data_IF_077403830809
#
_entry.id   IF_077403830809
#
_cell.length_a   1.000
_cell.length_b   1.000
_cell.length_c   1.000
_cell.angle_alpha   90.00
_cell.angle_beta   90.00
_cell.angle_gamma   90.00
#
_symmetry.space_group_name_H-M   'P 1'
#
loop_
_entity.id
_entity.type
_entity.pdbx_description
1 polymer ?
#
# COMPACT_ATOMS: atom_id res chain seq x y z
N UNK A 1 22.21 27.44 22.54
CA UNK A 1 22.00 27.53 20.97
C UNK A 1 22.65 26.93 19.98
N UNK A 2 23.83 26.27 20.23
CA UNK A 2 24.84 25.24 19.38
C UNK A 2 24.54 24.13 19.70
N UNK A 3 23.79 23.39 20.76
CA UNK A 3 24.19 21.85 20.86
C UNK A 3 22.62 21.66 19.90
N UNK A 4 21.76 22.41 19.69
CA UNK A 4 20.58 22.36 19.13
C UNK A 4 21.41 22.31 17.02
N UNK A 5 22.34 23.27 16.75
CA UNK A 5 22.75 23.31 15.77
C UNK A 5 23.54 22.31 15.32
N UNK A 6 24.64 22.17 16.31
CA UNK A 6 25.36 20.90 16.15
C UNK A 6 24.80 19.61 15.86
N UNK A 7 23.55 19.46 16.47
CA UNK A 7 22.68 17.80 16.09
C UNK A 7 21.83 18.34 14.65
N UNK A 8 21.76 19.67 14.18
CA UNK A 8 20.86 19.46 13.15
C UNK A 8 21.84 19.68 12.09
N UNK A 9 22.74 19.94 12.17
CA UNK A 9 24.34 19.99 11.07
C UNK A 9 25.00 18.80 11.25
N UNK A 10 25.01 17.97 12.61
CA UNK A 10 25.09 16.54 12.28
C UNK A 10 24.19 15.41 11.50
N UNK A 11 22.99 16.07 11.66
CA UNK A 11 21.98 15.22 11.10
C UNK A 11 22.25 15.53 9.39
N UNK A 12 22.57 16.84 8.80
CA UNK A 12 22.40 17.15 7.61
C UNK A 12 24.11 17.13 7.20
N UNK A 13 25.04 16.53 7.47
CA UNK A 13 26.51 15.84 6.96
C UNK A 13 27.03 14.72 7.19
N UNK A 14 26.00 13.94 7.97
CA UNK A 14 25.90 12.16 7.86
C UNK A 14 25.39 11.49 6.95
N UNK A 15 25.19 12.02 5.47
CA UNK A 15 24.80 11.05 4.75
C UNK A 15 26.12 11.19 3.94
N UNK A 16 27.09 9.99 4.53
CA UNK A 16 28.45 9.70 3.29
C UNK A 16 28.01 9.92 1.71
N UNK A 17 28.44 10.97 1.06
CA UNK A 17 28.79 9.84 -0.59
C UNK A 17 28.58 8.47 -0.43
N UNK A 18 27.04 8.03 -1.35
CA UNK A 18 26.88 6.68 -1.24
C UNK A 18 28.67 6.52 -1.83
N UNK A 19 29.25 5.60 -1.55
CA UNK A 19 31.05 5.13 -2.25
C UNK A 19 30.55 4.48 -3.90
N UNK A 20 31.23 5.75 -4.90
CA UNK A 20 31.57 4.92 -5.86
C UNK A 20 31.61 3.01 -6.26
N UNK A 21 31.60 2.67 -4.90
CA UNK A 21 31.54 1.10 -5.07
C UNK A 21 30.51 0.74 -3.73
N UNK A 22 29.15 1.18 -3.86
CA UNK A 22 28.19 0.94 -2.91
C UNK A 22 28.16 -0.39 -2.94
N UNK A 23 28.59 -1.14 -2.37
CA UNK A 23 28.22 -3.19 -2.67
C UNK A 23 26.78 -3.95 -2.71
N UNK A 24 26.22 -3.77 -4.17
CA UNK A 24 25.42 -4.75 -4.71
C UNK A 24 24.54 -5.18 -3.69
N UNK A 25 24.75 -5.99 -3.00
CA UNK A 25 24.19 -6.48 -1.98
C UNK A 25 23.28 -5.53 -0.31
N UNK A 26 23.66 -4.44 -1.00
CA UNK A 26 23.06 -3.55 0.01
C UNK A 26 21.42 -2.94 -0.76
N UNK A 27 21.58 -3.04 -1.90
CA UNK A 27 20.39 -2.66 -2.96
C UNK A 27 19.62 -4.26 -2.42
N UNK A 28 19.75 -5.08 -2.71
CA UNK A 28 18.83 -6.44 -2.46
C UNK A 28 18.77 -6.24 -0.69
N UNK A 29 19.16 -5.78 0.30
CA UNK A 29 18.64 -5.73 1.43
C UNK A 29 17.61 -5.08 1.61
N UNK A 30 17.74 -3.77 0.70
CA UNK A 30 17.11 -2.44 0.84
C UNK A 30 15.54 -3.37 0.37
N UNK A 31 15.45 -3.29 -0.56
CA UNK A 31 14.24 -4.37 -1.54
C UNK A 31 13.85 -5.73 -0.69
N UNK A 32 14.31 -6.23 0.40
CA UNK A 32 13.92 -7.20 1.22
C UNK A 32 13.55 -6.56 2.57
N UNK A 33 13.65 -5.20 2.45
CA UNK A 33 13.49 -4.45 3.77
C UNK A 33 11.90 -3.54 3.28
N UNK A 34 11.71 -3.40 1.71
CA UNK A 34 10.96 -2.37 1.55
C UNK A 34 10.01 -3.46 0.91
N UNK A 35 10.07 -4.66 0.55
CA UNK A 35 8.94 -6.04 0.34
C UNK A 35 8.30 -6.30 1.57
N UNK A 36 9.16 -6.24 2.82
CA UNK A 36 8.73 -6.51 3.88
C UNK A 36 7.08 -5.54 4.06
N UNK A 37 7.80 -4.40 4.41
CA UNK A 37 7.33 -3.36 5.35
C UNK A 37 5.98 -2.83 4.02
N UNK A 38 6.09 -3.19 2.41
CA UNK A 38 5.38 -2.53 1.66
C UNK A 38 4.10 -3.69 1.81
N UNK A 39 4.18 -4.90 2.09
CA UNK A 39 3.70 -5.79 2.05
C UNK A 39 2.56 -6.53 3.37
N UNK A 40 3.29 -5.83 4.52
CA UNK A 40 2.90 -5.88 5.51
C UNK A 40 1.76 -4.09 5.99
N UNK A 41 1.79 -3.04 5.18
CA UNK A 41 1.40 -2.32 5.61
C UNK A 41 -0.14 -2.01 5.90
N UNK A 42 -0.62 -2.48 5.22
CA UNK A 42 -2.32 -2.93 5.02
C UNK A 42 -2.62 -3.42 6.30
N UNK A 43 -1.82 -4.32 7.18
CA UNK A 43 -1.93 -5.76 8.05
C UNK A 43 -2.76 -4.26 9.46
N UNK A 44 -2.22 -3.31 9.70
CA UNK A 44 -3.19 -2.60 10.77
C UNK A 44 -4.23 -1.80 10.40
N UNK A 45 -4.73 -1.73 9.24
CA UNK A 45 -5.64 -1.25 8.51
C UNK A 45 -7.05 -2.21 8.48
N UNK A 46 -6.53 -3.79 8.65
CA UNK A 46 -7.06 -4.37 8.49
C UNK A 46 -8.77 -5.01 9.50
N UNK A 47 -8.53 -4.18 10.74
CA UNK A 47 -9.04 -4.02 11.56
C UNK A 47 -10.56 -2.78 11.13
N UNK A 48 -10.28 -2.80 9.85
CA UNK A 48 -12.06 -2.17 9.55
C UNK A 48 -12.14 -2.98 8.20
N UNK A 49 -13.31 -3.00 8.15
CA UNK A 49 -14.17 -4.26 6.68
C UNK A 49 -13.99 -3.24 5.30
N UNK A 50 -12.85 -3.54 5.07
CA UNK A 50 -12.20 -2.78 3.66
C UNK A 50 -12.49 -4.33 2.86
N UNK A 51 -13.04 -3.89 1.58
CA UNK A 51 -13.44 -4.54 0.53
C UNK A 51 -12.44 -5.98 0.20
N UNK A 52 -12.57 -6.46 -1.07
CA UNK A 52 -11.47 -7.60 -1.56
C UNK A 52 -10.22 -6.85 -1.20
N UNK A 53 -9.32 -6.47 -0.29
CA UNK A 53 -8.21 -5.97 0.19
C UNK A 53 -7.24 -6.88 -0.91
N UNK A 54 -7.24 -8.11 -1.64
CA UNK A 54 -6.05 -9.00 -2.33
C UNK A 54 -6.22 -8.66 -3.50
N UNK A 55 -7.53 -8.26 -3.89
CA UNK A 55 -7.83 -8.07 -5.62
C UNK A 55 -7.63 -6.20 -5.35
N UNK A 56 -7.63 -5.96 -5.00
CA UNK A 56 -7.28 -4.46 -4.97
C UNK A 56 -5.50 -4.05 -5.13
N UNK A 57 -4.90 -4.83 -4.13
CA UNK A 57 -3.36 -4.88 -4.46
C UNK A 57 -3.12 -5.61 -5.42
N UNK A 58 -3.79 -6.75 -5.71
CA UNK A 58 -3.01 -7.44 -7.03
C UNK A 58 -3.02 -6.41 -8.47
N UNK A 59 -4.59 -5.91 -8.44
CA UNK A 59 -4.72 -4.80 -9.96
C UNK A 59 -3.98 -3.59 -9.61
N UNK A 60 -3.56 -3.08 -8.01
CA UNK A 60 -2.59 -2.38 -8.07
C UNK A 60 -1.24 -2.52 -8.53
N UNK A 61 -0.70 -3.91 -7.76
CA UNK A 61 0.29 -3.94 -8.44
C UNK A 61 0.72 -4.34 -9.93
N UNK A 62 -0.34 -4.46 -10.76
CA UNK A 62 -0.42 -4.71 -12.39
C UNK A 62 -0.14 -3.60 -12.93
N UNK A 63 -0.81 -2.37 -12.21
CA UNK A 63 -0.48 -0.94 -12.82
C UNK A 63 1.02 -0.61 -12.64
N UNK A 64 1.26 -0.54 -11.26
CA UNK A 64 2.67 -0.22 -10.73
C UNK A 64 3.66 -1.16 -11.83
N UNK A 65 3.55 -1.95 -12.05
CA UNK A 65 4.95 -3.00 -12.88
C UNK A 65 4.70 -2.68 -14.44
N UNK A 66 3.54 -2.46 -15.15
CA UNK A 66 3.15 -2.03 -15.71
C UNK A 66 3.95 -0.42 -16.64
N UNK A 67 3.34 0.33 -15.32
CA UNK A 67 3.83 1.64 -15.60
C UNK A 67 5.62 2.15 -15.56
N UNK A 68 6.23 1.44 -14.52
CA UNK A 68 7.44 1.40 -14.15
C UNK A 68 7.74 0.43 -15.17
N UNK A 69 8.02 -0.88 -15.72
CA UNK A 69 8.65 -1.42 -16.86
C UNK A 69 8.19 -0.55 -18.02
N UNK A 70 7.41 0.20 -18.39
CA UNK A 70 7.27 0.36 -19.63
C UNK A 70 7.81 2.59 -19.42
N UNK A 71 7.73 2.60 -18.74
CA UNK A 71 8.73 4.32 -18.25
C UNK A 71 10.24 3.80 -18.98
N UNK A 72 10.86 2.88 -18.04
CA UNK A 72 12.69 2.80 -17.93
C UNK A 72 12.44 2.05 -19.20
N UNK A 73 11.47 1.31 -20.00
CA UNK A 73 11.98 0.72 -21.62
C UNK A 73 11.86 1.65 -22.57
N UNK A 74 10.47 2.28 -22.10
CA UNK A 74 10.44 2.63 -23.34
C UNK A 74 11.12 4.60 -23.01
N UNK A 75 11.92 4.85 -22.26
CA UNK A 75 11.93 6.27 -21.81
C UNK A 75 10.69 7.33 -21.99
N UNK A 76 9.69 6.65 -21.57
CA UNK A 76 8.43 7.79 -21.31
C UNK A 76 8.79 8.80 -20.47
N UNK A 77 8.14 10.05 -20.57
CA UNK A 77 8.20 11.46 -20.29
C UNK A 77 10.23 12.06 -20.68
N UNK A 78 10.54 11.23 -21.20
CA UNK A 78 11.81 11.88 -21.81
C UNK A 78 12.62 10.95 -20.74
N UNK A 79 12.60 10.11 -20.26
CA UNK A 79 13.57 9.27 -19.60
C UNK A 79 14.28 8.54 -20.49
N UNK A 80 15.87 8.40 -19.86
CA UNK A 80 16.73 7.56 -20.77
C UNK A 80 16.45 6.49 -21.02
N UNK A 81 16.05 5.21 -21.91
CA UNK A 81 15.29 4.17 -22.28
C UNK A 81 16.67 3.34 -21.67
N UNK A 82 16.38 2.46 -20.75
CA UNK A 82 17.52 1.76 -20.15
C UNK A 82 17.38 0.59 -21.52
N UNK A 83 19.23 0.20 -21.72
CA UNK A 83 19.72 -0.67 -22.56
C UNK A 83 19.25 -1.89 -22.09
N UNK A 84 18.69 -2.74 -23.43
CA UNK A 84 18.05 -4.54 -22.92
C UNK A 84 19.01 -4.88 -24.06
N UNK A 85 19.80 -5.96 -23.42
CA UNK A 85 20.92 -6.73 -24.12
C UNK A 85 19.89 -8.10 -24.93
N UNK A 86 19.07 -8.42 -24.03
CA UNK A 86 18.30 -9.77 -24.80
C UNK A 86 16.75 -8.90 -24.96
N UNK A 87 16.08 -8.38 -25.58
CA UNK A 87 14.86 -8.01 -26.05
C UNK A 87 14.06 -9.30 -25.66
N UNK A 88 13.98 -10.46 -26.39
CA UNK A 88 13.46 -11.38 -26.55
C UNK A 88 13.04 -12.04 -25.24
N UNK A 89 13.88 -12.18 -24.44
CA UNK A 89 14.24 -12.68 -22.82
C UNK A 89 13.35 -11.44 -22.08
N UNK A 90 13.96 -10.34 -22.55
CA UNK A 90 12.67 -9.18 -21.26
C UNK A 90 11.11 -9.65 -21.72
N UNK A 91 10.72 -9.31 -23.28
CA UNK A 91 9.45 -9.94 -23.39
C UNK A 91 9.18 -11.08 -22.59
N UNK A 92 9.92 -11.95 -22.91
CA UNK A 92 8.90 -13.23 -22.31
C UNK A 92 8.82 -13.18 -21.09
N UNK A 93 9.80 -12.46 -20.27
CA UNK A 93 9.33 -12.86 -18.77
C UNK A 93 8.21 -11.71 -18.49
N UNK A 94 7.94 -10.65 -19.34
CA UNK A 94 6.83 -9.79 -19.28
C UNK A 94 5.40 -10.32 -19.28
N UNK A 95 5.81 -11.18 -20.09
CA UNK A 95 4.28 -12.49 -20.90
C UNK A 95 4.64 -13.43 -18.97
N UNK A 96 5.38 -13.49 -18.79
CA UNK A 96 5.48 -14.82 -17.84
C UNK A 96 4.65 -13.87 -16.62
N UNK A 97 4.95 -12.85 -16.30
CA UNK A 97 4.08 -11.32 -15.53
C UNK A 97 3.11 -11.26 -15.79
N UNK A 98 2.65 -11.26 -16.83
CA UNK A 98 1.24 -11.32 -17.32
C UNK A 98 0.48 -12.36 -16.92
N UNK A 99 0.44 -14.19 -16.94
CA UNK A 99 0.47 -15.01 -17.03
C UNK A 99 0.59 -15.21 -15.16
N UNK A 100 1.67 -14.45 -14.51
CA UNK A 100 1.39 -14.95 -13.06
C UNK A 100 -0.11 -14.19 -12.66
N UNK A 101 -0.14 -12.64 -13.28
CA UNK A 101 -1.26 -11.81 -12.97
C UNK A 101 -2.49 -12.89 -13.14
N UNK A 102 -2.76 -13.48 -14.11
CA UNK A 102 -3.98 -14.52 -14.93
C UNK A 102 -4.34 -15.59 -13.83
N UNK A 103 -3.39 -16.14 -12.72
CA UNK A 103 -3.39 -17.42 -11.66
C UNK A 103 -3.86 -16.23 -10.68
N UNK A 104 -3.46 -15.13 -10.13
CA UNK A 104 -3.90 -14.60 -9.00
C UNK A 104 -5.60 -14.23 -9.30
N UNK A 105 -6.16 -13.71 -10.12
CA UNK A 105 -7.50 -13.63 -10.04
C UNK A 105 -8.51 -14.67 -9.92
N UNK A 106 -7.74 -16.12 -10.14
CA UNK A 106 -8.45 -16.93 -10.03
C UNK A 106 -8.46 -17.53 -8.35
N UNK A 107 -8.46 -16.97 -7.27
CA UNK A 107 -8.49 -17.07 -6.31
C UNK A 107 -9.64 -16.34 -5.63
N UNK A 108 -10.27 -17.22 -4.99
CA UNK A 108 -11.60 -17.03 -4.33
C UNK A 108 -11.47 -16.63 -2.55
N UNK A 109 -10.96 -15.63 -2.35
CA UNK A 109 -11.18 -15.29 -1.02
C UNK A 109 -12.31 -15.86 -0.46
N UNK A 110 -12.49 -16.25 0.86
CA UNK A 110 -13.76 -16.61 1.40
C UNK A 110 -13.42 -15.98 2.36
N UNK A 111 -14.57 -14.68 2.22
CA UNK A 111 -14.72 -13.79 3.60
C UNK A 111 -15.24 -14.71 4.96
N UNK A 112 -14.91 -14.57 5.86
CA UNK A 112 -15.27 -14.99 7.05
C UNK A 112 -16.51 -14.01 6.96
N UNK A 113 -17.59 -14.69 7.36
CA UNK A 113 -18.71 -13.81 7.46
C UNK A 113 -18.53 -13.58 8.97
N UNK A 114 -18.89 -11.84 9.35
CA UNK A 114 -19.24 -11.54 11.05
C UNK A 114 -18.20 -12.05 11.60
N UNK A 115 -16.96 -11.15 12.07
CA UNK A 115 -16.84 -10.77 12.93
C UNK A 115 -17.62 -9.64 12.70
N UNK A 116 -18.25 -9.51 13.91
CA UNK A 116 -19.70 -8.04 14.15
C UNK A 116 -18.62 -7.10 14.80
N UNK A 117 -18.28 -6.57 14.06
CA UNK A 117 -17.91 -4.66 14.31
C UNK A 117 -18.94 -3.93 14.11
N UNK A 118 -19.12 -3.90 16.25
CA UNK A 118 -20.52 -3.01 16.31
C UNK A 118 -20.48 -1.62 14.82
N UNK A 119 -21.30 -1.27 14.76
CA UNK A 119 -21.95 -0.12 13.78
C UNK A 119 -21.02 1.39 14.63
N UNK A 120 -20.11 1.80 14.06
CA UNK A 120 -19.25 2.60 15.08
C UNK A 120 -19.58 3.87 14.27
N UNK A 121 -20.04 4.96 15.43
CA UNK A 121 -20.80 6.41 15.28
C UNK A 121 -19.74 7.12 14.60
N UNK A 122 -19.27 8.09 13.35
CA UNK A 122 -18.58 9.02 13.37
C UNK A 122 -18.76 10.17 14.43
N UNK A 123 -17.23 10.60 14.54
CA UNK A 123 -16.79 11.62 15.30
C UNK A 123 -17.97 12.86 15.75
N UNK A 124 -18.58 12.95 14.29
CA UNK A 124 -19.36 14.16 14.27
C UNK A 124 -20.78 13.70 14.00
N UNK A 125 -21.84 12.78 14.48
CA UNK A 125 -23.24 12.62 14.66
C UNK A 125 -23.24 13.13 15.74
N UNK A 126 -23.84 14.44 15.73
CA UNK A 126 -24.92 15.60 16.65
C UNK A 126 -26.05 14.26 17.05
N UNK A 127 -25.71 13.87 18.14
CA UNK A 127 -27.07 13.17 19.19
C UNK A 127 -27.55 14.82 19.42
N UNK A 128 -29.04 14.89 18.54
CA UNK A 128 -30.25 15.68 19.35
C UNK A 128 -30.28 15.00 20.97
N UNK A 129 -29.68 15.05 22.10
CA UNK A 129 -30.00 15.09 23.17
C UNK A 129 -30.84 16.01 23.62
N UNK A 130 -32.23 15.27 23.57
CA UNK A 130 -33.49 16.00 23.65
C UNK A 130 -33.35 16.29 25.38
N UNK A 131 -32.65 17.50 25.78
CA UNK A 131 -33.38 18.09 27.51
C UNK A 131 -34.20 17.42 27.37
N UNK A 132 -35.42 16.36 28.19
CA UNK A 132 -36.30 15.94 28.80
C UNK A 132 -35.94 16.59 29.99
N UNK A 133 -36.65 17.82 30.90
CA UNK A 133 -36.33 17.97 32.06
C UNK A 133 -36.63 17.17 33.46
N UNK A 134 -36.13 17.17 34.53
CA UNK A 134 -36.74 16.53 35.37
C UNK A 134 -37.65 16.61 35.98
N UNK A 135 -38.79 15.77 36.06
CA UNK A 135 -40.18 15.71 37.42
C UNK A 135 -40.83 14.64 37.46
N UNK A 136 -39.90 14.30 38.81
CA UNK A 136 -41.14 13.44 39.70
C UNK A 136 -41.63 12.25 38.90
N UNK A 137 -41.69 10.98 39.69
CA UNK A 137 -42.04 10.24 40.20
C UNK A 137 -41.32 9.33 40.80
N UNK A 138 -40.86 9.01 42.69
CA UNK A 138 -40.50 8.08 43.65
C UNK A 138 -41.69 7.30 43.28
N UNK A 139 -41.91 6.09 43.05
CA UNK A 139 -42.25 4.76 43.56
C UNK A 139 -41.62 3.71 43.63
N UNK A 140 -41.28 3.56 44.82
CA UNK A 140 -40.51 1.84 45.27
C UNK A 140 -41.06 0.84 44.97
N UNK A 141 -40.51 -0.47 44.62
CA UNK A 141 -40.89 -1.98 44.47
C UNK A 141 -39.54 -2.53 44.81
N UNK A 142 -39.91 -3.27 45.74
CA UNK A 142 -39.35 -4.51 46.52
C UNK A 142 -37.86 -5.19 45.75
N UNK A 143 -36.98 -5.48 46.16
CA UNK A 143 -35.82 -6.31 46.56
C UNK A 143 -36.46 -7.59 46.68
N UNK A 144 -36.59 -8.30 45.83
CA UNK A 144 -36.53 -10.11 46.20
C UNK A 144 -37.30 -10.68 45.60
N UNK A 145 -36.35 -10.93 43.75
CA UNK A 145 -36.91 -11.75 42.90
C UNK A 145 -35.23 -12.16 41.57
N UNK A 146 -34.86 -13.63 41.95
CA UNK A 146 -34.27 -13.98 40.99
C UNK A 146 -32.72 -14.07 40.87
N UNK A 147 -32.37 -14.69 42.42
CA UNK A 147 -31.17 -15.64 41.89
C UNK A 147 -30.76 -15.86 40.36
N UNK A 148 -28.69 -15.12 40.56
CA UNK A 148 -28.42 -16.00 39.47
C UNK A 148 -28.46 -15.84 38.24
N UNK A 149 -27.44 -15.91 37.56
CA UNK A 149 -26.43 -16.04 36.29
C UNK A 149 -27.29 -15.39 35.56
N UNK A 150 -26.99 -13.67 35.06
CA UNK A 150 -27.42 -13.85 33.75
C UNK A 150 -25.87 -13.75 32.26
N UNK A 151 -25.85 -14.48 31.47
CA UNK A 151 -24.51 -13.81 30.30
C UNK A 151 -25.54 -12.95 30.06
N UNK A 152 -23.86 -11.73 29.53
CA UNK A 152 -24.34 -10.78 28.43
C UNK A 152 -25.38 -11.10 27.54
N UNK A 153 -26.50 -10.57 27.47
CA UNK A 153 -27.15 -10.40 26.91
C UNK A 153 -26.98 -9.50 25.41
N UNK A 154 -26.18 -10.40 24.41
CA UNK A 154 -26.33 -10.03 23.00
C UNK A 154 -27.11 -9.74 22.08
N UNK A 155 -27.64 -8.74 22.13
CA UNK A 155 -28.77 -8.05 20.94
C UNK A 155 -27.93 -8.28 20.16
N UNK A 156 -28.62 -9.25 19.40
CA UNK A 156 -28.78 -9.88 17.66
C UNK A 156 -29.08 -8.57 17.11
N UNK A 157 -28.46 -7.57 16.54
CA UNK A 157 -29.12 -6.59 15.53
C UNK A 157 -29.22 -7.43 14.26
N UNK A 158 -29.98 -7.74 13.63
CA UNK A 158 -30.45 -8.50 12.84
C UNK A 158 -30.04 -7.49 11.46
N UNK A 159 -28.33 -7.39 11.30
CA UNK A 159 -28.04 -6.51 10.50
C UNK A 159 -28.21 -7.80 8.98
N UNK A 160 -29.16 -7.30 8.24
CA UNK A 160 -29.38 -7.58 7.04
C UNK A 160 -27.82 -7.24 5.71
N UNK A 161 -27.49 -8.87 5.25
CA UNK A 161 -26.47 -8.87 4.91
C UNK A 161 -26.70 -8.04 3.82
N UNK A 162 -25.50 -6.67 3.54
CA UNK A 162 -25.46 -6.16 2.23
C UNK A 162 -24.85 -6.81 1.42
N UNK A 163 -26.04 -6.67 0.41
CA UNK A 163 -26.37 -7.34 -0.98
C UNK A 163 -24.64 -7.11 -1.78
N UNK A 164 -24.11 -8.34 -1.85
CA UNK A 164 -22.46 -8.51 -2.78
C UNK A 164 -22.42 -7.27 -3.70
N UNK A 165 -21.53 -6.64 -3.99
CA UNK A 165 -21.32 -5.62 -4.71
C UNK A 165 -21.77 -6.01 -6.38
N UNK A 166 -22.51 -5.21 -7.03
CA UNK A 166 -22.98 -5.77 -8.45
C UNK A 166 -21.27 -5.75 -9.46
N UNK A 167 -21.69 -6.33 -10.22
CA UNK A 167 -20.19 -6.54 -11.10
C UNK A 167 -19.62 -5.42 -11.56
N UNK A 168 -20.74 -4.47 -12.07
CA UNK A 168 -20.26 -3.30 -12.65
C UNK A 168 -19.49 -2.45 -11.20
N UNK A 169 -19.92 -2.27 -10.14
CA UNK A 169 -19.16 -1.55 -8.94
C UNK A 169 -17.25 -2.66 -9.23
N UNK A 170 -17.14 -3.68 -9.01
CA UNK A 170 -16.48 -4.46 -8.86
C UNK A 170 -15.39 -3.84 -10.13
N UNK A 171 -15.75 -4.05 -11.77
CA UNK A 171 -14.96 -3.58 -12.30
C UNK A 171 -15.00 -1.80 -12.33
N UNK A 172 -15.49 -1.42 -11.84
CA UNK A 172 -14.68 0.33 -11.66
C UNK A 172 -14.07 0.04 -10.45
N UNK A 173 -14.09 -0.37 -9.64
CA UNK A 173 -12.95 -0.57 -8.43
C UNK A 173 -11.72 -0.87 -8.88
N UNK A 174 -12.25 -1.83 -9.96
CA UNK A 174 -10.68 -2.69 -10.50
C UNK A 174 -9.36 -1.71 -11.63
N UNK A 175 -10.91 -1.09 -12.32
CA UNK A 175 -10.06 -0.26 -13.19
C UNK A 175 -9.18 0.93 -12.14
N UNK A 176 -10.49 1.63 -11.38
CA UNK A 176 -9.06 2.26 -10.37
C UNK A 176 -8.11 1.86 -10.11
N UNK A 177 -8.13 0.75 -8.79
CA UNK A 177 -7.37 0.11 -8.73
C UNK A 177 -5.51 0.47 -9.85
N UNK A 178 -6.02 0.05 -10.80
CA UNK A 178 -5.00 -0.04 -11.84
C UNK A 178 -4.81 1.77 -12.65
N UNK A 179 -5.60 2.35 -12.43
CA UNK A 179 -5.11 3.42 -12.09
C UNK A 179 -4.51 4.20 -11.68
N UNK A 180 -5.14 3.98 -10.27
CA UNK A 180 -3.84 4.15 -8.75
C UNK A 180 -2.29 3.48 -8.85
N UNK A 181 -2.62 1.72 -9.42
CA UNK A 181 -1.51 1.72 -9.25
C UNK A 181 -0.27 1.83 -11.01
N UNK A 182 -1.24 2.33 -11.46
CA UNK A 182 -0.33 3.23 -12.95
C UNK A 182 0.65 4.58 -12.46
N UNK A 183 -0.49 5.44 -11.71
CA UNK A 183 0.11 6.45 -10.86
C UNK A 183 1.44 6.49 -10.11
N UNK A 184 1.62 5.39 -9.28
CA UNK A 184 2.23 4.90 -8.28
C UNK A 184 3.82 4.81 -8.81
N UNK A 185 3.53 3.69 -10.14
CA UNK A 185 4.40 3.30 -10.92
C UNK A 185 5.62 4.40 -11.47
N UNK A 186 4.73 5.53 -10.87
CA UNK A 186 5.42 6.94 -12.42
C UNK A 186 6.02 7.37 -10.91
N UNK A 187 5.57 7.43 -9.86
CA UNK A 187 6.02 8.33 -8.74
C UNK A 187 7.25 8.69 -8.73
N UNK A 188 8.86 7.71 -9.14
CA UNK A 188 10.33 8.23 -9.44
C UNK A 188 10.22 8.94 -10.48
N UNK A 189 9.48 8.87 -11.56
CA UNK A 189 9.57 9.63 -12.98
C UNK A 189 10.82 10.78 -13.14
N UNK A 190 9.70 11.74 -12.23
CA UNK A 190 10.38 13.42 -12.25
C UNK A 190 11.65 13.48 -11.33
N UNK A 191 12.14 12.41 -10.55
CA UNK A 191 13.58 12.39 -9.84
C UNK A 191 14.32 11.67 -10.75
N UNK A 192 14.37 10.50 -11.77
CA UNK A 192 14.71 9.63 -12.40
C UNK A 192 15.18 11.00 -13.68
N UNK A 193 14.02 11.60 -13.89
CA UNK A 193 14.15 12.85 -15.11
C UNK A 193 15.49 13.82 -15.01
N UNK A 194 15.39 13.92 -13.43
CA UNK A 194 16.55 15.31 -13.11
C UNK A 194 17.83 14.55 -13.41
N UNK A 195 17.84 13.26 -12.60
CA UNK A 195 18.92 12.34 -12.37
C UNK A 195 19.69 12.35 -14.01
N UNK A 196 18.28 12.32 -14.69
CA UNK A 196 18.94 11.86 -16.41
C UNK A 196 19.54 12.76 -17.32
N UNK A 197 19.10 13.82 -16.82
CA UNK A 197 19.16 15.05 -17.80
C UNK A 197 20.65 15.84 -16.56
N UNK A 198 21.78 15.93 -16.78
CA UNK A 198 22.84 16.10 -16.02
C UNK A 198 23.43 17.95 -16.89
N UNK A 199 23.45 17.88 -18.02
CA UNK A 199 23.36 19.09 -18.44
C UNK A 199 22.34 19.54 -18.21
N UNK A 200 20.93 19.50 -18.02
CA UNK A 200 19.99 20.55 -17.31
C UNK A 200 19.83 20.92 -15.87
N UNK A 201 20.72 19.37 -15.79
CA UNK A 201 20.40 19.81 -13.84
C UNK A 201 21.84 19.49 -13.01
N UNK A 202 22.88 20.43 -13.45
CA UNK A 202 24.08 20.00 -12.99
C UNK A 202 24.43 20.21 -11.78
N UNK A 203 23.96 20.39 -10.79
CA UNK A 203 23.51 20.60 -9.07
C UNK A 203 22.98 19.93 -8.68
N UNK A 204 22.29 19.18 -9.25
CA UNK A 204 21.51 17.94 -9.04
C UNK A 204 21.91 16.90 -8.49
N UNK A 205 21.27 16.34 -7.34
CA UNK A 205 21.59 14.89 -6.37
C UNK A 205 21.59 13.66 -7.31
N UNK A 206 22.36 12.92 -7.49
CA UNK A 206 21.95 11.50 -8.28
C UNK A 206 21.77 10.90 -6.73
N UNK A 207 21.69 11.30 -5.97
CA UNK A 207 20.90 10.40 -4.72
C UNK A 207 19.90 10.13 -4.71
N UNK A 208 18.73 9.61 -4.80
CA UNK A 208 17.42 9.53 -4.74
C UNK A 208 16.44 9.87 -3.36
N UNK A 209 17.70 9.37 -2.27
CA UNK A 209 17.09 9.62 -1.51
C UNK A 209 16.66 11.50 -0.99
N UNK A 210 17.78 12.09 -1.30
CA UNK A 210 17.34 13.49 -1.40
C UNK A 210 16.18 14.57 -1.76
N UNK A 211 15.48 13.44 -2.66
CA UNK A 211 14.10 13.66 -3.49
C UNK A 211 13.11 13.13 -2.72
N UNK A 212 13.14 12.52 -1.23
CA UNK A 212 12.22 11.72 -0.47
C UNK A 212 11.66 13.41 -0.12
N UNK A 213 12.06 14.38 0.60
CA UNK A 213 11.26 15.09 1.35
C UNK A 213 10.78 16.01 0.53
N UNK A 214 11.24 16.34 -0.96
CA UNK A 214 9.68 16.96 -1.94
C UNK A 214 8.98 16.02 -1.94
N UNK A 215 8.94 14.86 -2.12
CA UNK A 215 8.17 13.39 -2.45
C UNK A 215 7.06 13.52 -1.67
N UNK A 216 7.05 13.56 -0.43
CA UNK A 216 6.58 13.53 1.12
C UNK A 216 5.71 14.82 1.34
N UNK A 217 6.44 15.58 0.94
CA UNK A 217 5.94 16.86 1.16
C UNK A 217 4.79 17.29 -0.07
N UNK A 218 4.92 17.26 -1.50
CA UNK A 218 3.79 16.57 -2.08
C UNK A 218 2.98 15.97 -1.56
N UNK A 219 2.84 15.02 -1.21
CA UNK A 219 2.27 13.73 -0.79
C UNK A 219 0.94 14.47 0.22
N UNK A 220 1.60 15.48 1.27
CA UNK A 220 1.17 15.99 2.36
C UNK A 220 0.07 16.79 1.73
N UNK A 221 1.09 17.73 0.58
CA UNK A 221 -0.33 19.02 0.38
C UNK A 221 -0.88 18.67 -0.25
N UNK A 222 -1.03 17.44 -1.54
CA UNK A 222 -2.38 17.12 -2.36
C UNK A 222 -3.72 16.09 -1.15
N UNK A 223 -2.84 15.56 -0.15
CA UNK A 223 -3.29 14.93 0.84
C UNK A 223 -4.35 15.85 1.78
N UNK A 224 -3.93 17.00 1.98
CA UNK A 224 -4.81 17.74 2.49
C UNK A 224 -5.63 19.72 1.52
N UNK A 225 -5.23 18.81 0.56
CA UNK A 225 -6.02 19.56 -0.39
C UNK A 225 -7.46 18.67 -0.71
N UNK A 226 -7.28 17.53 -0.97
CA UNK A 226 -8.12 16.69 -1.12
C UNK A 226 -9.13 16.44 -0.13
N UNK A 227 -9.09 16.46 1.34
CA UNK A 227 -9.35 16.41 2.64
C UNK A 227 -10.48 17.85 2.84
N UNK A 228 -9.25 19.23 2.04
CA UNK A 228 -10.17 20.34 2.44
C UNK A 228 -11.22 20.61 1.13
N UNK A 229 -11.32 19.94 0.13
CA UNK A 229 -12.20 19.59 -0.94
C UNK A 229 -13.41 18.96 -0.14
N UNK A 230 -13.04 17.69 -0.39
CA UNK A 230 -13.87 16.98 0.88
C UNK A 230 -15.05 17.56 1.96
N UNK A 231 -14.48 18.51 2.66
CA UNK A 231 -14.86 18.86 3.89
C UNK A 231 -16.01 19.70 3.50
N UNK A 232 -15.19 20.65 2.19
CA UNK A 232 -16.26 21.75 1.13
C UNK A 232 -17.22 21.12 0.66
N UNK A 233 -17.13 19.85 0.23
CA UNK A 233 -18.42 19.04 -0.93
C UNK A 233 -19.57 18.34 0.28
N UNK A 234 -18.64 18.00 1.53
CA UNK A 234 -19.46 17.55 2.60
C UNK A 234 -20.19 18.61 3.60
N UNK A 235 -20.47 20.01 3.17
CA UNK A 235 -20.40 21.25 3.67
C UNK A 235 -20.08 21.38 5.51
N UNK A 236 -18.92 20.95 5.70
CA UNK A 236 -18.09 20.57 6.99
C UNK A 236 -18.86 19.78 7.74
N UNK A 237 -19.71 18.70 6.99
CA UNK A 237 -19.90 17.58 7.78
C UNK A 237 -18.99 16.29 6.86
N UNK A 238 -17.54 16.10 7.50
CA UNK A 238 -16.86 15.24 6.84
C UNK A 238 -17.37 13.55 7.78
N UNK A 239 -17.23 12.29 7.20
CA UNK A 239 -17.38 11.19 7.90
C UNK A 239 -16.16 10.71 8.23
N UNK A 240 -15.77 11.09 9.31
CA UNK A 240 -14.44 10.44 10.20
C UNK A 240 -14.16 9.65 11.39
N UNK A 241 -13.82 8.20 10.68
CA UNK A 241 -13.73 7.42 11.79
C UNK A 241 -12.60 7.16 13.09
N UNK A 242 -12.68 7.62 14.07
CA UNK A 242 -11.23 8.29 15.08
C UNK A 242 -10.79 7.08 14.97
N UNK A 243 -11.44 5.95 15.15
CA UNK A 243 -10.46 4.62 15.44
C UNK A 243 -9.31 4.12 14.19
N UNK A 244 -9.82 4.72 13.50
CA UNK A 244 -8.58 4.45 11.92
C UNK A 244 -7.84 5.47 11.98
N UNK A 245 -7.27 6.40 12.46
CA UNK A 245 -6.43 7.59 12.71
C UNK A 245 -5.02 6.67 13.14
N UNK A 246 -4.74 5.99 13.81
CA UNK A 246 -3.97 5.39 14.85
C UNK A 246 -3.43 4.28 13.79
N UNK A 247 -4.31 3.30 13.72
CA UNK A 247 -4.00 2.05 12.45
C UNK A 247 -3.21 2.81 11.27
N UNK A 248 -4.12 3.76 10.43
CA UNK A 248 -3.30 4.36 9.32
C UNK A 248 -1.92 5.18 9.52
N UNK A 249 -1.76 5.57 10.77
CA UNK A 249 -0.13 6.07 11.24
C UNK A 249 0.41 5.18 11.18
N UNK A 250 0.07 4.01 11.77
CA UNK A 250 1.14 2.54 12.17
C UNK A 250 1.43 2.25 10.42
N UNK A 251 0.76 2.21 9.31
CA UNK A 251 0.53 1.96 7.89
C UNK A 251 1.37 2.89 7.34
N UNK A 252 1.50 4.07 7.44
CA UNK A 252 2.02 5.38 7.21
C UNK A 252 3.90 5.29 7.18
N UNK A 253 3.81 5.23 8.54
CA UNK A 253 5.46 4.96 9.08
C UNK A 253 5.82 3.46 8.08
N UNK A 254 5.51 2.37 8.16
CA UNK A 254 5.74 0.89 7.66
C UNK A 254 5.75 1.55 5.66
N UNK A 255 4.97 2.47 5.23
CA UNK A 255 4.85 2.79 3.98
C UNK A 255 6.06 4.00 3.75
N UNK A 256 6.52 4.75 4.99
CA UNK A 256 7.69 5.99 4.51
C UNK A 256 8.66 5.04 4.83
N UNK A 257 9.16 3.94 5.31
CA UNK A 257 10.73 3.18 5.37
C UNK A 257 10.46 2.31 4.53
N UNK A 258 9.81 1.60 4.01
CA UNK A 258 9.50 1.33 2.65
C UNK A 258 10.27 1.73 1.33
N UNK A 259 9.46 2.93 1.60
CA UNK A 259 9.47 4.09 0.19
C UNK A 259 11.00 4.51 0.16
N UNK A 260 11.51 4.77 1.65
CA UNK A 260 13.16 5.17 1.67
C UNK A 260 13.91 4.09 1.09
N UNK A 261 13.68 2.93 1.16
CA UNK A 261 14.44 1.65 1.36
C UNK A 261 14.37 1.14 -0.29
N UNK A 262 13.01 1.64 -0.98
CA UNK A 262 12.89 1.65 -2.80
C UNK A 262 13.56 2.43 -3.10
N UNK A 263 14.03 3.44 -2.50
CA UNK A 263 14.68 4.52 -3.34
C UNK A 263 15.83 4.10 -2.88
N UNK A 264 16.70 3.83 -2.01
CA UNK A 264 18.01 3.01 -1.79
C UNK A 264 18.00 2.47 -2.99
N UNK A 265 17.12 1.27 -2.99
CA UNK A 265 17.42 0.35 -4.12
C UNK A 265 17.71 0.83 -5.28
N UNK A 266 16.48 1.51 -5.60
CA UNK A 266 16.49 2.21 -7.41
C UNK A 266 17.74 2.85 -7.89
N UNK A 267 18.58 3.68 -6.21
CA UNK A 267 19.51 4.50 -6.75
C UNK A 267 21.31 3.19 -7.08
N UNK A 268 20.62 1.98 -6.50
CA UNK A 268 22.06 1.05 -6.77
C UNK A 268 21.68 0.11 -7.49
N UNK A 269 20.49 -0.66 -7.93
CA UNK A 269 20.23 -2.03 -8.56
C UNK A 269 19.27 -1.38 -9.90
N UNK A 270 19.23 0.07 -10.57
CA UNK A 270 18.33 0.73 -11.36
C UNK A 270 16.53 0.40 -11.16
N UNK A 271 15.64 0.86 -11.88
CA UNK A 271 14.54 0.67 -11.54
C UNK A 271 14.09 -0.37 -12.02
N UNK A 272 14.16 -1.16 -13.31
CA UNK A 272 14.07 -2.33 -13.79
C UNK A 272 14.43 -3.51 -13.19
N UNK A 273 15.75 -3.56 -12.64
CA UNK A 273 15.78 -4.65 -11.22
C UNK A 273 14.70 -4.16 -10.31
N UNK A 274 14.72 -3.14 -9.14
CA UNK A 274 14.18 -3.07 -8.12
C UNK A 274 12.36 -2.92 -8.05
N UNK A 275 12.02 -2.54 -9.23
CA UNK A 275 10.65 -2.55 -9.57
C UNK A 275 9.66 -3.99 -9.49
N UNK A 276 10.58 -4.76 -10.18
CA UNK A 276 10.01 -6.00 -10.51
C UNK A 276 9.97 -7.02 -9.24
N UNK A 277 11.21 -7.24 -9.04
CA UNK A 277 11.56 -7.76 -7.39
C UNK A 277 10.96 -7.05 -6.19
N UNK A 278 10.71 -5.87 -6.10
CA UNK A 278 9.76 -4.87 -4.92
C UNK A 278 7.93 -5.63 -5.01
N UNK A 279 7.84 -5.11 -6.45
CA UNK A 279 6.28 -5.48 -6.67
C UNK A 279 5.96 -6.95 -6.56
N UNK A 280 6.59 -8.08 -7.08
CA UNK A 280 6.53 -9.66 -6.73
C UNK A 280 6.66 -10.04 -5.16
N UNK A 281 7.50 -9.22 -4.60
CA UNK A 281 7.88 -9.32 -3.37
C UNK A 281 6.90 -8.82 -2.26
N UNK A 282 6.18 -7.82 -2.92
CA UNK A 282 4.90 -7.09 -1.70
C UNK A 282 3.54 -7.98 -2.20
N UNK A 283 3.53 -8.53 -3.13
CA UNK A 283 2.39 -9.36 -3.53
C UNK A 283 2.50 -10.33 -2.74
N UNK A 284 3.91 -11.18 -2.78
CA UNK A 284 3.73 -12.16 -1.97
C UNK A 284 3.55 -12.42 -0.17
N UNK A 285 4.03 -11.37 0.27
CA UNK A 285 4.01 -11.02 1.23
C UNK A 285 2.46 -10.61 1.65
N UNK A 286 1.65 -10.33 1.24
CA UNK A 286 0.48 -9.30 1.59
C UNK A 286 -0.19 -10.84 1.48
N UNK A 287 0.05 -11.89 0.35
CA UNK A 287 -0.54 -13.10 0.55
C UNK A 287 -0.67 -13.89 1.27
N UNK A 288 0.77 -13.88 1.54
CA UNK A 288 1.32 -14.90 3.35
C UNK A 288 0.48 -14.85 4.44
N UNK A 289 0.32 -13.05 4.66
CA UNK A 289 -0.44 -12.78 5.74
C UNK A 289 -2.18 -12.58 5.23
N UNK A 290 -2.56 -12.73 3.82
CA UNK A 290 -3.80 -13.71 3.87
C UNK A 290 -4.53 -15.05 4.16
N UNK A 291 -2.97 -15.90 3.73
CA UNK A 291 -3.38 -16.81 4.07
C UNK A 291 -2.99 -17.28 5.55
N UNK A 292 -1.97 -16.74 6.04
CA UNK A 292 -1.79 -17.38 7.83
C UNK A 292 -2.43 -16.48 8.82
N UNK A 293 -2.50 -14.92 8.73
CA UNK A 293 -3.50 -14.11 9.68
C UNK A 293 -4.68 -13.60 9.30
N UNK A 294 -5.29 -13.71 8.49
CA UNK A 294 -6.25 -13.10 7.97
C UNK A 294 -7.34 -14.71 8.05
N UNK A 295 -6.71 -15.61 6.97
CA UNK A 295 -7.03 -16.99 7.32
C UNK A 295 -8.24 -16.89 6.19
N UNK A 296 -8.30 -15.95 4.96
CA UNK A 296 -9.14 -15.38 3.58
C UNK A 296 -8.80 -16.55 2.92
N UNK A 297 -7.82 -17.47 2.76
CA UNK A 297 -7.33 -17.72 1.19
C UNK A 297 -6.97 -19.68 2.18
N UNK A 298 -8.59 -20.36 1.43
CA UNK A 298 -8.33 -21.90 2.04
C UNK A 298 -8.23 -22.17 0.80
N UNK A 299 -7.86 -23.78 1.15
CA UNK A 299 -7.71 -24.71 -0.35
C UNK A 299 -7.34 -25.04 -1.03
N UNK A 300 -6.84 -26.41 -1.59
CA UNK A 300 -5.88 -26.93 -1.61
C UNK A 300 -5.57 -26.35 -3.83
N UNK A 301 -6.86 -26.00 -4.14
CA UNK A 301 -6.49 -25.23 -4.92
C UNK A 301 -6.27 -23.95 -5.38
N UNK A 302 -6.67 -23.19 -4.08
CA UNK A 302 -6.39 -21.87 -4.26
C UNK A 302 -4.94 -22.00 -3.84
N UNK A 303 -4.40 -22.61 -3.10
CA UNK A 303 -2.71 -22.61 -1.87
C UNK A 303 -1.91 -22.86 -3.31
N UNK A 304 -2.62 -24.22 -4.63
CA UNK A 304 -1.75 -24.81 -5.91
C UNK A 304 -1.54 -22.84 -6.67
N UNK A 305 -2.43 -22.00 -6.84
CA UNK A 305 -2.89 -21.05 -7.65
C UNK A 305 -2.07 -19.74 -7.29
N UNK A 306 -2.23 -19.97 -5.76
CA UNK A 306 -1.12 -18.86 -5.36
C UNK A 306 0.53 -19.13 -5.62
N UNK A 307 1.05 -20.93 -5.34
CA UNK A 307 2.23 -21.03 -5.70
C UNK A 307 2.38 -20.96 -6.88
N UNK A 308 1.62 -21.32 -7.80
CA UNK A 308 2.19 -21.40 -9.53
C UNK A 308 2.10 -19.69 -9.79
N UNK A 309 1.29 -18.81 -9.07
CA UNK A 309 1.47 -17.52 -9.63
C UNK A 309 2.90 -16.87 -9.22
N UNK A 310 3.07 -17.12 -7.86
CA UNK A 310 4.51 -16.82 -6.92
C UNK A 310 5.78 -17.53 -7.93
N UNK A 311 5.52 -18.69 -8.55
CA UNK A 311 6.55 -19.35 -9.31
C UNK A 311 6.73 -18.33 -10.25
N UNK A 312 5.81 -18.09 -11.22
CA UNK A 312 5.89 -17.14 -12.38
C UNK A 312 6.07 -16.21 -12.18
N UNK A 313 6.31 -15.30 -11.03
CA UNK A 313 6.17 -13.87 -10.87
C UNK A 313 7.65 -13.93 -10.54
N UNK A 314 8.40 -15.02 -10.01
CA UNK A 314 9.60 -15.06 -9.61
C UNK A 314 10.47 -15.33 -11.21
N UNK A 315 9.87 -16.49 -11.93
CA UNK A 315 10.84 -16.24 -13.27
C UNK A 315 10.42 -15.32 -13.88
N UNK A 316 9.49 -14.26 -14.07
CA UNK A 316 9.68 -13.62 -15.00
C UNK A 316 10.66 -12.78 -14.67
N UNK A 317 10.44 -11.73 -13.60
CA UNK A 317 11.77 -11.42 -12.43
C UNK A 317 13.05 -11.95 -12.95
N UNK A 318 13.38 -13.18 -12.61
CA UNK A 318 14.87 -13.17 -13.07
C UNK A 318 15.06 -13.41 -14.96
N UNK A 319 13.98 -13.29 -15.28
CA UNK A 319 14.03 -13.36 -16.55
C UNK A 319 14.65 -11.61 -17.32
N UNK A 320 13.72 -11.04 -16.42
CA UNK A 320 13.91 -9.61 -16.31
C UNK A 320 15.01 -9.04 -16.37
N UNK A 321 15.89 -9.46 -15.91
CA UNK A 321 16.98 -8.93 -14.68
C UNK A 321 17.73 -9.48 -15.29
N UNK A 322 17.64 -10.82 -15.83
CA UNK A 322 19.01 -11.57 -16.54
C UNK A 322 18.84 -11.16 -18.42
N UNK A 323 17.63 -9.82 -18.55
CA UNK A 323 17.88 -10.06 -19.81
C UNK A 323 18.48 -8.51 -19.91
N UNK A 324 19.27 -7.80 -19.39
CA UNK A 324 20.22 -6.76 -19.23
C UNK A 324 21.29 -7.17 -19.33
N UNK A 325 22.43 -6.22 -19.60
CA UNK A 325 23.85 -6.21 -19.51
C UNK A 325 24.21 -6.23 -18.11
N UNK A 326 25.52 -6.87 -18.38
CA UNK A 326 26.18 -7.45 -16.52
C UNK A 326 26.78 -5.86 -16.10
N UNK A 327 26.53 -4.87 -14.78
CA UNK A 327 27.48 -3.90 -14.94
C UNK A 327 28.56 -4.33 -14.40
#
# INVERSE_FOLDING_TARGET
MDLLQIAITNITTTTPYLPVHTPLYLGYIAVIAAVLLFGSNLVPANKFPVGDGLAFQFFMCIGIWCTGWASGHFGWFGLISEKVEHPIMNYFGVACGCLSALMFINIRAIKTDALVVPERRPLLSHENIVHDTPSDLETQVNINAVRSTEAPVVEVINVNPTPPPTLKIRLIAYILAIICGSLFGLIFTPSTYIQDHPEKYPNASKNGLHYAFSMYSGILLTSSVFFFVYTIVKRNRPQIYAESICPALVSGILWGIAQAAFLISNSILSQAITFPLVVIGVGSVATLWSIFYFKEIFGMRNYLFVFLGMCLSITASVLIVLSKPKQ
#
